data_IF_170800161616
#
_entry.id   IF_170800161616
#
_cell.length_a   1.000
_cell.length_b   1.000
_cell.length_c   1.000
_cell.angle_alpha   90.00
_cell.angle_beta   90.00
_cell.angle_gamma   90.00
#
_symmetry.space_group_name_H-M   'P 1'
#
loop_
_entity.id
_entity.type
_entity.pdbx_description
1 polymer ?
#
# COMPACT_ATOMS: atom_id res chain seq x y z
N UNK A 1 -44.56 31.34 0.21
CA UNK A 1 -43.40 31.34 -0.98
C UNK A 1 -42.37 31.08 -0.56
N UNK A 2 -42.65 29.57 -0.98
CA UNK A 2 -41.52 28.45 -1.06
C UNK A 2 -40.17 28.51 -1.36
N UNK A 3 -38.92 29.00 -1.15
CA UNK A 3 -37.97 29.17 -2.42
C UNK A 3 -37.41 27.45 -2.25
N UNK A 4 -37.44 27.60 -3.45
CA UNK A 4 -36.49 26.20 -3.90
C UNK A 4 -35.26 25.96 -2.85
N UNK A 5 -34.43 24.63 -2.87
CA UNK A 5 -33.28 24.48 -1.80
C UNK A 5 -32.02 25.06 -3.09
N UNK A 6 -31.13 25.66 -2.58
CA UNK A 6 -30.32 25.78 -3.72
C UNK A 6 -29.16 24.97 -3.01
N UNK A 7 -29.25 24.18 -4.51
CA UNK A 7 -28.17 22.48 -4.86
C UNK A 7 -26.83 23.52 -5.10
N UNK A 8 -26.15 23.52 -4.65
CA UNK A 8 -24.84 24.00 -4.99
C UNK A 8 -24.21 22.76 -6.03
N UNK A 9 -24.53 23.22 -7.23
CA UNK A 9 -24.33 22.43 -8.36
C UNK A 9 -22.56 22.99 -8.51
N UNK A 10 -21.37 22.07 -7.94
CA UNK A 10 -20.36 22.25 -7.72
C UNK A 10 -19.74 22.11 -9.50
N UNK A 11 -19.35 22.64 -10.10
CA UNK A 11 -18.72 22.41 -11.51
C UNK A 11 -17.81 21.41 -11.37
N UNK A 12 -18.03 20.55 -13.16
CA UNK A 12 -16.65 19.59 -12.91
C UNK A 12 -15.09 19.54 -12.92
N UNK A 13 -15.41 20.74 -12.94
CA UNK A 13 -13.94 21.61 -12.71
C UNK A 13 -13.60 21.96 -11.45
N UNK A 14 -14.73 22.20 -10.67
CA UNK A 14 -14.31 22.40 -9.19
C UNK A 14 -14.37 21.12 -8.49
N UNK A 15 -14.92 20.05 -8.71
CA UNK A 15 -14.71 18.50 -8.06
C UNK A 15 -13.01 18.33 -8.47
N UNK A 16 -12.79 18.34 -9.59
CA UNK A 16 -11.83 18.25 -10.38
C UNK A 16 -10.43 18.42 -9.15
N UNK A 17 -10.29 19.88 -9.09
CA UNK A 17 -9.58 20.74 -8.72
C UNK A 17 -9.39 20.36 -6.74
N UNK A 18 -10.75 20.11 -6.32
CA UNK A 18 -10.62 19.48 -5.08
C UNK A 18 -10.04 18.50 -4.76
N UNK A 19 -10.03 17.27 -5.65
CA UNK A 19 -9.43 15.74 -5.63
C UNK A 19 -7.86 16.50 -5.66
N UNK A 20 -7.59 16.85 -6.55
CA UNK A 20 -5.91 17.30 -6.78
C UNK A 20 -5.46 17.57 -5.48
N UNK A 21 -6.53 19.21 -4.94
CA UNK A 21 -5.58 19.22 -3.71
C UNK A 21 -5.86 18.21 -2.23
N UNK A 22 -6.92 17.40 -2.55
CA UNK A 22 -7.09 16.11 -1.20
C UNK A 22 -5.71 15.24 -1.29
N UNK A 23 -4.87 14.67 -3.22
CA UNK A 23 -4.12 14.08 -2.77
C UNK A 23 -3.20 14.56 -2.49
N UNK A 24 -2.79 15.94 -3.24
CA UNK A 24 -1.60 16.84 -2.95
C UNK A 24 -1.56 16.92 -0.95
N UNK A 25 -2.50 17.24 -0.23
CA UNK A 25 -2.57 17.67 1.21
C UNK A 25 -1.72 15.91 1.70
N UNK A 26 -2.51 15.20 1.22
CA UNK A 26 -2.44 13.69 1.67
C UNK A 26 -0.15 13.58 1.31
N UNK A 27 -0.33 13.83 0.06
CA UNK A 27 1.18 13.72 -0.30
C UNK A 27 2.33 14.82 0.44
N UNK A 28 1.81 15.50 0.76
CA UNK A 28 2.80 17.03 1.12
C UNK A 28 2.68 16.59 2.98
N UNK A 29 1.43 15.82 3.59
CA UNK A 29 1.37 15.42 5.09
C UNK A 29 2.79 14.45 4.87
N UNK A 30 2.56 13.13 4.06
CA UNK A 30 3.47 12.12 4.34
C UNK A 30 5.14 12.54 4.14
N UNK A 31 5.45 13.48 3.00
CA UNK A 31 6.76 13.96 2.49
C UNK A 31 7.31 14.99 3.62
N UNK A 32 6.60 15.36 4.50
CA UNK A 32 6.78 16.09 5.74
C UNK A 32 7.34 15.32 6.76
N UNK A 33 5.87 14.47 6.97
CA UNK A 33 6.04 13.58 8.31
C UNK A 33 7.49 12.75 8.36
N UNK A 34 7.76 11.75 6.57
CA UNK A 34 8.73 11.02 7.11
C UNK A 34 9.83 11.28 5.98
N UNK A 35 10.22 12.19 5.18
CA UNK A 35 11.02 12.72 4.99
C UNK A 35 12.99 13.23 5.32
N UNK A 36 12.33 13.05 6.93
CA UNK A 36 13.50 13.22 8.30
C UNK A 36 14.53 12.02 8.40
N UNK A 37 13.61 10.68 7.93
CA UNK A 37 14.10 9.64 8.01
C UNK A 37 14.26 8.45 6.76
N UNK A 38 14.25 9.70 5.67
CA UNK A 38 15.01 8.88 4.49
C UNK A 38 16.52 8.89 4.46
N UNK A 39 17.01 7.64 4.14
CA UNK A 39 18.58 7.45 3.82
C UNK A 39 18.82 7.01 5.55
N UNK A 40 18.29 6.96 6.76
CA UNK A 40 18.25 6.33 7.42
C UNK A 40 19.40 4.83 7.54
N UNK A 41 20.20 4.24 8.09
CA UNK A 41 20.79 3.49 8.28
C UNK A 41 20.49 2.07 8.67
N UNK A 42 20.67 1.37 7.89
CA UNK A 42 19.96 -0.60 8.41
C UNK A 42 19.90 -0.72 9.49
N UNK A 43 18.87 -1.31 10.02
CA UNK A 43 18.78 -1.54 11.48
C UNK A 43 18.16 -3.05 11.40
N UNK A 44 18.86 -3.73 12.76
CA UNK A 44 18.39 -5.59 13.19
C UNK A 44 18.01 -5.79 11.98
N UNK A 45 16.74 -6.23 11.56
CA UNK A 45 16.46 -7.34 10.55
C UNK A 45 16.78 -7.14 9.10
N UNK A 46 17.27 -5.71 8.97
CA UNK A 46 17.24 -5.42 7.51
C UNK A 46 18.70 -6.10 7.25
N UNK A 47 19.37 -6.38 7.77
CA UNK A 47 20.86 -7.18 7.57
C UNK A 47 20.60 -8.59 7.51
N UNK A 48 19.42 -9.41 7.61
CA UNK A 48 18.51 -10.55 7.20
C UNK A 48 18.36 -9.99 6.09
N UNK A 49 17.65 -9.38 5.80
CA UNK A 49 16.65 -9.07 4.70
C UNK A 49 17.76 -8.54 2.96
N UNK A 50 18.57 -8.20 3.79
CA UNK A 50 19.82 -7.65 2.71
C UNK A 50 20.77 -8.87 2.65
N UNK A 51 20.68 -10.00 3.53
CA UNK A 51 21.44 -11.20 3.27
C UNK A 51 21.02 -11.61 2.11
N UNK A 52 19.58 -12.22 2.40
CA UNK A 52 18.46 -13.03 1.82
C UNK A 52 18.80 -12.11 -0.09
N UNK A 53 18.97 -11.09 -0.04
CA UNK A 53 18.83 -10.66 -1.23
C UNK A 53 20.09 -10.58 -1.83
N UNK A 54 21.34 -10.46 -1.38
CA UNK A 54 22.84 -10.79 -1.65
C UNK A 54 22.87 -11.73 -2.19
N UNK A 55 22.06 -12.98 -1.69
CA UNK A 55 22.63 -14.14 -2.17
C UNK A 55 21.51 -14.57 -2.92
N UNK A 56 20.11 -14.30 -3.05
CA UNK A 56 19.35 -14.77 -4.07
C UNK A 56 19.85 -13.45 -5.69
N UNK A 57 20.78 -12.79 -5.22
CA UNK A 57 21.28 -12.01 -7.00
C UNK A 57 21.53 -12.92 -7.34
N UNK A 58 22.36 -13.91 -7.11
CA UNK A 58 23.15 -15.33 -7.90
C UNK A 58 22.26 -15.87 -8.01
N UNK A 59 21.05 -16.06 -7.58
CA UNK A 59 20.35 -17.61 -7.68
C UNK A 59 19.13 -16.99 -7.12
N UNK A 60 17.99 -16.14 -8.02
CA UNK A 60 16.84 -16.54 -7.83
C UNK A 60 15.58 -17.72 -6.99
N UNK A 61 16.18 -19.08 -7.06
CA UNK A 61 15.26 -19.76 -6.92
C UNK A 61 15.39 -19.98 -5.11
N UNK A 62 16.11 -18.90 -4.34
CA UNK A 62 16.80 -19.23 -3.31
C UNK A 62 15.91 -18.17 -2.34
N UNK A 63 14.49 -17.54 -2.91
CA UNK A 63 13.69 -16.95 -2.00
C UNK A 63 12.75 -17.46 -2.13
N UNK A 64 12.09 -19.06 -2.69
CA UNK A 64 11.18 -19.82 -2.62
C UNK A 64 11.55 -20.99 -1.86
N UNK A 65 13.15 -20.63 -1.13
CA UNK A 65 13.45 -21.84 -0.52
C UNK A 65 13.49 -21.55 1.35
N UNK A 66 13.14 -21.42 2.22
CA UNK A 66 12.44 -21.97 3.43
C UNK A 66 14.09 -21.50 4.18
N UNK A 67 14.82 -22.21 3.69
CA UNK A 67 16.38 -22.21 4.17
C UNK A 67 16.83 -20.98 4.71
N UNK A 68 16.62 -19.59 4.01
CA UNK A 68 17.69 -18.29 3.77
C UNK A 68 16.68 -17.13 4.15
N UNK A 69 15.75 -17.20 3.91
CA UNK A 69 14.02 -16.57 4.58
C UNK A 69 14.07 -16.32 5.84
N UNK A 70 14.26 -16.85 6.57
CA UNK A 70 13.31 -17.22 8.06
C UNK A 70 11.81 -17.28 7.76
N UNK A 71 11.29 -16.67 6.55
CA UNK A 71 10.01 -16.95 6.95
C UNK A 71 9.62 -16.93 4.96
N UNK A 72 8.35 -17.50 4.79
CA UNK A 72 7.97 -17.86 3.70
C UNK A 72 7.45 -16.58 3.15
N UNK A 73 7.88 -15.23 2.70
CA UNK A 73 7.72 -13.96 2.36
C UNK A 73 8.04 -14.00 0.62
N UNK A 74 7.79 -14.82 -0.38
CA UNK A 74 8.24 -14.89 -1.75
C UNK A 74 7.91 -13.20 -2.27
N UNK A 75 6.67 -12.79 -2.26
CA UNK A 75 7.02 -11.35 -2.92
C UNK A 75 7.45 -10.27 -2.23
N UNK A 76 7.62 -10.19 -0.94
CA UNK A 76 8.26 -9.23 -0.01
C UNK A 76 9.78 -9.50 -0.54
N UNK A 77 10.79 -10.93 -0.51
CA UNK A 77 11.98 -10.96 -1.27
C UNK A 77 12.10 -10.86 -2.33
N UNK A 78 11.14 -10.85 -3.38
CA UNK A 78 11.46 -10.25 -4.52
C UNK A 78 11.43 -8.94 -4.97
N UNK A 79 10.60 -7.88 -4.27
CA UNK A 79 10.66 -6.59 -4.43
C UNK A 79 12.16 -6.18 -3.48
N UNK A 80 12.42 -7.01 -2.15
CA UNK A 80 13.80 -6.23 -1.72
C UNK A 80 15.05 -6.88 -2.85
N UNK A 81 15.20 -7.93 -3.24
CA UNK A 81 16.05 -8.36 -4.26
C UNK A 81 15.89 -7.53 -5.70
N UNK A 82 14.97 -6.45 -6.17
CA UNK A 82 14.74 -5.56 -7.11
C UNK A 82 15.58 -4.33 -6.49
N UNK A 83 15.24 -3.93 -5.31
CA UNK A 83 15.62 -2.81 -4.44
C UNK A 83 17.48 -2.71 -4.31
N UNK A 84 18.16 -3.78 -3.76
CA UNK A 84 18.98 -4.18 -3.92
C UNK A 84 19.96 -4.51 -5.17
N UNK A 85 19.49 -4.78 -6.41
CA UNK A 85 19.73 -4.63 -7.46
C UNK A 85 19.72 -3.11 -8.01
N UNK A 86 19.19 -2.49 -7.57
CA UNK A 86 19.00 -0.73 -8.34
C UNK A 86 19.54 -0.15 -7.00
N UNK A 87 20.18 -0.11 -6.13
CA UNK A 87 20.31 0.88 -4.79
C UNK A 87 21.66 0.45 -4.26
N UNK A 88 21.68 -1.25 -4.28
CA UNK A 88 22.71 -1.53 -3.72
C UNK A 88 22.91 -1.84 -2.57
N UNK A 89 24.12 -1.18 -1.29
CA UNK A 89 23.92 -1.08 0.01
C UNK A 89 23.02 0.60 0.25
N UNK A 90 23.00 1.44 -0.53
CA UNK A 90 21.93 2.55 -0.49
C UNK A 90 20.79 2.67 0.40
N UNK A 91 20.98 2.94 1.48
CA UNK A 91 19.07 3.35 2.81
C UNK A 91 18.35 4.10 1.87
N UNK A 92 19.06 4.88 1.33
CA UNK A 92 17.97 6.05 0.95
C UNK A 92 16.75 5.63 -0.28
N UNK A 93 16.99 4.35 -1.16
CA UNK A 93 16.43 3.70 -1.77
C UNK A 93 15.49 2.88 -1.33
N UNK A 94 15.40 2.39 -0.65
CA UNK A 94 14.92 1.34 0.11
C UNK A 94 13.68 2.34 1.06
N UNK A 95 14.09 3.24 1.63
CA UNK A 95 13.45 3.80 2.47
C UNK A 95 12.39 4.64 1.61
N UNK A 96 12.91 5.11 0.42
CA UNK A 96 11.80 5.75 -0.59
C UNK A 96 10.86 5.13 -1.26
N UNK A 97 11.06 3.82 -1.40
CA UNK A 97 10.45 3.00 -2.17
C UNK A 97 9.23 2.79 -0.61
N UNK A 98 9.54 2.41 0.64
CA UNK A 98 8.26 2.21 1.95
C UNK A 98 7.59 3.41 1.60
N UNK A 99 8.30 4.70 1.23
CA UNK A 99 7.53 6.12 1.86
C UNK A 99 6.52 6.43 0.74
N UNK A 100 6.29 5.38 -0.54
CA UNK A 100 5.80 5.33 -2.16
C UNK A 100 5.12 4.54 -2.12
N UNK A 101 4.91 2.86 -1.34
CA UNK A 101 4.16 2.07 -1.17
C UNK A 101 3.12 3.18 0.44
N UNK A 102 3.77 3.20 1.10
CA UNK A 102 2.61 3.91 2.04
C UNK A 102 1.78 5.31 1.70
N UNK A 103 2.62 5.90 0.73
CA UNK A 103 1.79 6.66 0.19
C UNK A 103 0.40 6.37 -0.77
N UNK A 104 0.93 5.00 -1.39
CA UNK A 104 0.15 4.34 -2.27
C UNK A 104 -1.03 4.33 -1.22
N UNK A 105 -0.68 3.23 0.10
CA UNK A 105 -1.98 2.90 0.88
C UNK A 105 -2.63 3.62 1.32
N UNK A 106 -2.38 5.36 1.80
CA UNK A 106 -3.09 6.50 1.75
C UNK A 106 -4.28 6.90 0.61
N UNK A 107 -3.78 6.75 -0.19
CA UNK A 107 -4.98 6.96 -1.68
C UNK A 107 -5.64 5.77 -1.80
N UNK A 108 -5.45 4.83 -1.41
CA UNK A 108 -5.99 3.43 -2.00
C UNK A 108 -7.20 3.52 -0.46
N UNK A 109 -6.38 3.22 0.50
CA UNK A 109 -8.12 4.13 1.80
C UNK A 109 -8.71 4.86 1.61
N UNK A 110 -8.25 6.49 1.32
CA UNK A 110 -8.85 7.66 0.82
C UNK A 110 -10.07 6.71 -0.34
N UNK A 111 -9.83 6.41 -0.90
CA UNK A 111 -10.75 5.92 -2.15
C UNK A 111 -11.54 4.82 -1.75
N UNK A 112 -11.35 3.88 -0.93
CA UNK A 112 -11.99 3.05 -0.18
C UNK A 112 -13.01 3.55 0.87
N UNK A 113 -12.33 4.37 1.29
CA UNK A 113 -13.51 4.89 2.57
C UNK A 113 -14.61 6.10 2.06
N UNK A 114 -14.08 6.68 1.07
CA UNK A 114 -15.05 7.47 0.08
C UNK A 114 -16.06 6.65 -0.58
N UNK A 115 -15.65 5.45 -1.53
CA UNK A 115 -16.62 4.42 -2.04
C UNK A 115 -17.55 3.97 -0.86
N UNK A 116 -17.43 3.80 0.31
CA UNK A 116 -18.03 3.15 1.59
C UNK A 116 -18.78 3.87 2.20
N UNK A 117 -18.52 5.28 2.70
CA UNK A 117 -19.22 6.61 3.05
C UNK A 117 -19.67 7.34 2.08
N UNK A 118 -19.70 7.57 0.92
CA UNK A 118 -19.80 8.40 0.04
C UNK A 118 -19.73 9.71 0.16
N UNK A 119 -18.35 9.73 0.91
CA UNK A 119 -17.83 11.14 1.73
C UNK A 119 -16.91 11.41 1.42
N UNK A 120 -16.25 12.78 0.97
CA UNK A 120 -14.81 12.99 0.65
C UNK A 120 -13.95 13.15 2.00
N UNK A 121 -14.32 13.93 2.95
CA UNK A 121 -14.06 14.00 4.10
C UNK A 121 -13.75 13.33 5.13
N UNK A 122 -14.92 12.06 5.54
CA UNK A 122 -14.46 10.75 5.82
C UNK A 122 -13.30 10.03 5.17
N UNK A 123 -13.04 10.01 3.86
CA UNK A 123 -12.29 9.28 3.10
C UNK A 123 -10.52 9.97 3.22
N UNK A 124 -10.90 11.27 3.28
CA UNK A 124 -9.64 12.46 4.18
C UNK A 124 -9.38 12.42 5.11
N UNK A 125 -9.26 11.88 6.01
CA UNK A 125 -9.85 11.57 7.95
C UNK A 125 -9.13 10.02 8.20
N UNK A 126 -9.60 9.68 7.36
CA UNK A 126 -8.99 7.66 7.88
C UNK A 126 -7.97 7.88 6.71
N UNK A 127 -7.29 8.78 5.43
CA UNK A 127 -5.97 9.05 4.77
C UNK A 127 -4.81 9.22 6.00
N UNK A 128 -5.32 10.31 6.73
CA UNK A 128 -4.43 11.45 7.47
C UNK A 128 -4.62 10.81 8.69
N UNK A 129 -5.66 10.01 9.09
CA UNK A 129 -5.00 8.94 10.48
C UNK A 129 -4.34 7.49 10.51
N UNK A 130 -4.16 7.25 9.13
CA UNK A 130 -3.58 6.09 8.74
C UNK A 130 -1.85 6.39 8.39
N UNK A 131 -2.26 7.29 7.81
CA UNK A 131 -0.45 8.20 7.45
C UNK A 131 0.21 8.43 8.77
N UNK A 132 -0.41 9.14 9.81
CA UNK A 132 0.19 9.67 11.46
C UNK A 132 -0.05 8.62 12.14
N UNK A 133 -0.59 6.95 11.73
CA UNK A 133 -0.29 6.13 12.91
C UNK A 133 0.65 5.70 13.21
N UNK A 134 1.56 5.30 13.95
CA UNK A 134 2.52 5.01 15.05
C UNK A 134 2.98 3.78 14.59
N UNK A 135 1.60 2.71 14.65
CA UNK A 135 2.25 1.57 13.74
C UNK A 135 3.17 1.71 12.39
N UNK A 136 2.27 2.22 11.81
CA UNK A 136 2.87 2.76 10.49
C UNK A 136 4.20 3.59 10.23
N UNK A 137 4.80 4.52 11.10
CA UNK A 137 6.01 4.95 11.44
C UNK A 137 6.98 3.81 11.42
N UNK A 138 6.86 2.93 11.71
CA UNK A 138 8.08 1.45 12.00
C UNK A 138 7.91 1.09 10.91
N UNK A 139 6.52 1.24 10.00
CA UNK A 139 6.21 0.56 8.52
C UNK A 139 7.19 1.34 7.69
N UNK A 140 7.45 2.43 7.75
CA UNK A 140 8.54 3.43 6.74
C UNK A 140 9.83 3.22 6.97
N UNK A 141 10.20 3.59 8.33
CA UNK A 141 11.29 4.25 8.70
C UNK A 141 12.63 2.60 8.71
N UNK A 142 11.64 1.48 8.68
CA UNK A 142 12.18 0.31 8.93
C UNK A 142 12.22 -0.73 7.89
N UNK A 143 13.46 -0.57 6.85
CA UNK A 143 12.97 -0.89 5.70
C UNK A 143 12.34 -2.42 5.19
N UNK A 144 13.19 -3.64 6.59
CA UNK A 144 12.53 -4.79 6.67
C UNK A 144 10.69 -4.76 6.62
N UNK A 145 10.25 -3.88 7.02
CA UNK A 145 8.89 -3.96 7.10
C UNK A 145 8.05 -3.81 5.57
N UNK A 146 8.65 -3.34 4.30
CA UNK A 146 8.19 -3.51 2.90
C UNK A 146 7.09 -4.48 2.96
N UNK A 147 7.16 -6.02 3.34
CA UNK A 147 6.22 -6.86 2.96
C UNK A 147 4.89 -6.38 3.65
N UNK A 148 4.93 -5.73 4.61
CA UNK A 148 3.72 -4.99 5.12
C UNK A 148 3.09 -4.02 4.38
N UNK A 149 3.69 -3.18 4.24
CA UNK A 149 3.55 -2.29 3.14
C UNK A 149 2.82 -2.58 1.83
N UNK A 150 3.46 -3.45 0.96
CA UNK A 150 3.13 -4.42 0.31
C UNK A 150 1.72 -5.15 0.60
N UNK A 151 1.11 -5.75 1.12
CA UNK A 151 0.33 -6.37 1.95
C UNK A 151 -1.12 -5.67 1.66
N UNK A 152 -0.67 -4.48 2.86
CA UNK A 152 -1.58 -4.10 2.81
C UNK A 152 -2.47 -3.11 1.29
N UNK A 153 -0.84 -2.58 0.35
CA UNK A 153 -1.70 -2.48 -1.39
C UNK A 153 -2.10 -3.08 -1.56
N UNK A 154 -2.13 -4.56 -1.78
CA UNK A 154 -3.09 -5.22 -2.82
C UNK A 154 -3.86 -5.52 -1.84
N UNK A 155 -4.26 -5.93 -0.32
CA UNK A 155 -5.39 -5.65 0.37
C UNK A 155 -6.14 -4.69 -0.26
N UNK A 156 -5.85 -3.40 -0.03
CA UNK A 156 -6.46 -1.84 -0.41
C UNK A 156 -7.22 -1.92 -2.20
N UNK A 157 -6.24 -2.89 -2.22
CA UNK A 157 -6.54 -2.71 -4.07
C UNK A 157 -7.28 -4.30 -4.45
N UNK A 158 -7.22 -5.13 -3.92
CA UNK A 158 -8.07 -6.19 -3.97
C UNK A 158 -10.15 -5.59 -3.32
N UNK A 159 -9.77 -4.90 -2.18
CA UNK A 159 -11.30 -4.64 -1.80
C UNK A 159 -11.72 -3.78 -2.35
N UNK A 160 -10.97 -2.65 -3.43
CA UNK A 160 -11.22 -1.81 -4.23
C UNK A 160 -12.25 -2.29 -5.94
N UNK A 161 -11.11 -3.39 -6.19
CA UNK A 161 -11.63 -4.52 -7.36
C UNK A 161 -12.75 -4.85 -7.15
N UNK A 162 -13.14 -5.50 -5.85
CA UNK A 162 -14.31 -6.37 -5.43
C UNK A 162 -15.03 -5.42 -5.66
N UNK A 163 -15.18 -3.88 -4.88
CA UNK A 163 -16.35 -3.55 -4.96
C UNK A 163 -16.53 -2.85 -6.35
N UNK A 164 -15.76 -2.93 -6.93
CA UNK A 164 -15.95 -2.46 -8.96
C UNK A 164 -16.90 -3.72 -9.31
N UNK A 165 -16.47 -5.30 -9.25
CA UNK A 165 -17.29 -5.91 -9.00
C UNK A 165 -18.31 -6.09 -8.74
N UNK A 166 -18.83 -5.55 -7.83
CA UNK A 166 -20.11 -5.57 -7.12
C UNK A 166 -20.98 -4.49 -8.00
N UNK A 167 -20.32 -3.58 -8.13
CA UNK A 167 -21.01 -2.73 -8.66
C UNK A 167 -21.74 -2.62 -10.84
N UNK A 168 -20.78 -3.13 -11.11
CA UNK A 168 -20.44 -3.08 -12.87
C UNK A 168 -20.71 -5.23 -12.92
N UNK A 169 -20.62 -5.94 -12.27
CA UNK A 169 -20.97 -7.26 -12.62
C UNK A 169 -19.51 -7.92 -13.64
N UNK A 170 -18.77 -7.21 -13.64
CA UNK A 170 -17.60 -7.46 -14.65
C UNK A 170 -16.44 -8.43 -14.32
N UNK A 171 -16.30 -9.56 -14.61
CA UNK A 171 -15.87 -10.64 -14.43
C UNK A 171 -13.92 -10.03 -14.20
N UNK A 172 -13.91 -9.04 -14.74
CA UNK A 172 -12.09 -8.68 -14.90
C UNK A 172 -12.31 -8.36 -13.75
N UNK A 173 -12.75 -7.55 -12.78
CA UNK A 173 -12.84 -6.78 -11.26
C UNK A 173 -12.91 -7.91 -10.22
N UNK A 174 -13.25 -9.06 -10.91
CA UNK A 174 -13.28 -10.00 -9.85
C UNK A 174 -11.71 -10.88 -9.98
N UNK A 175 -11.49 -11.34 -11.36
CA UNK A 175 -9.86 -12.00 -11.19
C UNK A 175 -8.71 -10.92 -10.80
N UNK A 176 -8.62 -9.24 -10.98
CA UNK A 176 -7.94 -8.33 -10.35
C UNK A 176 -8.09 -9.02 -8.82
N UNK A 177 -9.14 -8.75 -8.67
CA UNK A 177 -9.63 -9.00 -6.61
C UNK A 177 -8.80 -10.30 -6.23
N UNK A 178 -9.12 -11.53 -7.25
CA UNK A 178 -8.48 -13.01 -6.56
C UNK A 178 -6.93 -12.77 -7.05
N UNK A 179 -6.25 -11.94 -7.92
CA UNK A 179 -5.01 -11.72 -8.45
C UNK A 179 -4.37 -11.14 -7.45
N UNK A 180 -5.07 -9.68 -6.86
CA UNK A 180 -4.29 -9.38 -5.36
C UNK A 180 -4.30 -9.65 -4.11
N UNK A 181 -5.13 -10.50 -3.68
CA UNK A 181 -5.57 -11.34 -2.50
C UNK A 181 -4.41 -12.31 -2.97
N UNK A 182 -4.24 -13.11 -4.32
CA UNK A 182 -2.78 -14.36 -4.09
C UNK A 182 -1.92 -13.59 -3.86
N UNK A 183 -1.39 -12.33 -4.21
CA UNK A 183 -0.08 -11.36 -3.97
C UNK A 183 0.11 -10.90 -2.88
N UNK A 184 -0.96 -10.60 -2.08
CA UNK A 184 -0.94 -10.29 -0.66
C UNK A 184 -0.20 -11.56 0.35
N UNK A 185 -1.13 -12.84 -0.13
CA UNK A 185 -0.53 -14.07 0.69
C UNK A 185 0.91 -14.40 0.44
N UNK A 186 1.45 -13.83 -0.52
CA UNK A 186 2.80 -14.12 -0.80
C UNK A 186 3.67 -12.90 -0.89
N UNK A 187 2.95 -12.24 -0.05
CA UNK A 187 3.70 -11.07 0.81
C UNK A 187 4.13 -11.76 1.94
N UNK A 188 3.05 -12.02 3.34
CA UNK A 188 2.84 -12.09 4.28
C UNK A 188 1.21 -13.13 4.30
N UNK A 189 1.33 -13.78 5.31
CA UNK A 189 1.11 -14.95 5.83
C UNK A 189 -0.27 -14.03 6.46
N UNK A 190 -0.86 -13.11 6.75
CA UNK A 190 -1.85 -12.49 7.49
C UNK A 190 -2.57 -12.59 6.45
N UNK A 191 -3.35 -12.55 5.41
CA UNK A 191 -3.70 -12.25 4.62
C UNK A 191 -5.05 -13.43 4.48
N UNK A 192 -4.93 -14.44 4.95
CA UNK A 192 -5.89 -15.67 5.18
C UNK A 192 -7.14 -15.24 5.95
N UNK A 193 -7.06 -13.74 6.40
CA UNK A 193 -8.74 -13.51 6.89
C UNK A 193 -9.47 -13.04 5.65
N UNK A 194 -8.77 -12.02 4.87
CA UNK A 194 -9.45 -12.17 3.79
C UNK A 194 -9.90 -13.03 2.53
N UNK A 195 -9.45 -14.10 2.60
CA UNK A 195 -9.90 -15.15 1.81
C UNK A 195 -11.64 -16.09 1.72
N UNK A 196 -11.85 -15.97 3.22
CA UNK A 196 -13.08 -16.64 3.02
C UNK A 196 -14.07 -15.43 2.86
N UNK A 197 -13.93 -14.14 3.30
CA UNK A 197 -14.83 -13.43 2.59
C UNK A 197 -15.43 -13.10 1.27
N UNK A 198 -14.16 -13.28 0.36
CA UNK A 198 -14.59 -12.59 -1.09
C UNK A 198 -15.00 -14.13 -1.64
N UNK A 199 -14.70 -15.62 -1.02
CA UNK A 199 -15.27 -17.05 -1.41
C UNK A 199 -16.85 -17.07 -1.20
N UNK A 200 -17.22 -16.53 -0.52
CA UNK A 200 -18.79 -16.74 0.02
C UNK A 200 -19.75 -15.48 -0.99
N UNK A 201 -19.11 -15.44 -1.86
CA UNK A 201 -20.25 -14.80 -3.08
C UNK A 201 -19.92 -14.62 -4.61
#
# INVERSE_FOLDING_TARGET
MNSPPLTTHHSPLTEALCHRLTYAAILLLIILAYSPFLGNYFVQDDFTWLEVAVWSSRDITRIFTLHIAHFFMPLGHLVFLIEYRLFGLDPFGYSLVNLALHALNCVLLFHLARRITQNDSVGLIAAILFACNSSHFHGVVWISALPRLILTALMLAALLAFDSYLRTRHRTWYALSLAFCVGAMLSKEQCVVLAPLLLLH
#
